data_IF_790825741375
#
_entry.id   IF_790825741375
#
_cell.length_a   1.000
_cell.length_b   1.000
_cell.length_c   1.000
_cell.angle_alpha   90.00
_cell.angle_beta   90.00
_cell.angle_gamma   90.00
#
_symmetry.space_group_name_H-M   'P 1'
#
loop_
_entity.id
_entity.type
_entity.pdbx_description
1 polymer ?
#
# COMPACT_ATOMS: atom_id res chain seq x y z
N UNK A 1 -6.02 -14.96 13.99
CA UNK A 1 -5.86 -13.64 12.90
C UNK A 1 -5.67 -13.42 11.71
N UNK A 2 -4.38 -13.98 11.07
CA UNK A 2 -4.28 -13.79 9.43
C UNK A 2 -5.13 -14.23 8.92
N UNK A 3 -5.42 -15.43 8.64
CA UNK A 3 -6.49 -16.17 8.03
C UNK A 3 -7.99 -14.99 7.69
N UNK A 4 -8.70 -14.48 8.78
CA UNK A 4 -9.56 -13.54 9.26
C UNK A 4 -8.78 -11.95 8.17
N UNK A 5 -8.05 -11.92 8.37
CA UNK A 5 -7.70 -10.55 7.92
C UNK A 5 -7.57 -10.85 6.44
N UNK A 6 -6.87 -11.92 5.66
CA UNK A 6 -6.86 -12.51 4.49
C UNK A 6 -7.86 -12.32 3.84
N UNK A 7 -9.05 -13.11 4.51
CA UNK A 7 -10.13 -13.03 3.80
C UNK A 7 -11.36 -11.68 3.95
N UNK A 8 -11.02 -10.92 4.53
CA UNK A 8 -11.54 -9.65 4.46
C UNK A 8 -10.33 -8.41 3.50
N UNK A 9 -9.40 -9.11 3.29
CA UNK A 9 -8.82 -8.67 1.95
C UNK A 9 -9.14 -8.93 0.92
N UNK A 10 -9.67 -10.17 0.80
CA UNK A 10 -10.43 -10.81 -0.62
C UNK A 10 -11.36 -10.38 -0.85
N UNK A 11 -12.41 -10.58 0.22
CA UNK A 11 -13.80 -10.10 0.34
C UNK A 11 -13.74 -8.49 -0.66
N UNK A 12 -13.05 -7.73 0.09
CA UNK A 12 -13.61 -6.23 -0.78
C UNK A 12 -12.72 -5.58 -1.57
N UNK A 13 -11.17 -6.48 -1.85
CA UNK A 13 -10.37 -5.98 -2.82
C UNK A 13 -9.71 -6.69 -3.91
N UNK A 14 -10.44 -8.10 -3.77
CA UNK A 14 -10.31 -8.97 -4.67
C UNK A 14 -11.05 -8.63 -6.50
N UNK A 15 -10.02 -8.47 -7.38
CA UNK A 15 -10.36 -8.21 -9.11
C UNK A 15 -10.62 -6.67 -8.47
N UNK A 16 -10.28 -5.98 -8.10
CA UNK A 16 -10.19 -4.34 -7.99
C UNK A 16 -8.67 -4.04 -9.20
N UNK A 17 -9.12 -3.31 -10.15
CA UNK A 17 -8.29 -2.75 -11.00
C UNK A 17 -7.45 -1.85 -10.80
N UNK A 18 -6.03 -1.81 -10.48
CA UNK A 18 -5.01 -0.79 -10.14
C UNK A 18 -4.15 -0.61 -11.38
N UNK A 19 -3.28 0.50 -11.31
CA UNK A 19 -2.00 0.57 -12.43
C UNK A 19 -0.98 0.70 -10.97
N UNK A 20 -0.26 0.35 -11.28
CA UNK A 20 0.83 0.27 -10.24
C UNK A 20 2.01 0.68 -11.30
N UNK A 21 2.81 2.06 -10.06
CA UNK A 21 3.68 2.19 -10.57
C UNK A 21 5.39 2.24 -9.50
N UNK A 22 6.38 2.12 -9.89
CA UNK A 22 7.56 1.97 -8.84
C UNK A 22 7.69 3.39 -8.23
N UNK A 23 8.00 3.20 -7.07
CA UNK A 23 8.50 4.28 -5.77
C UNK A 23 9.40 5.13 -6.75
N UNK A 24 9.72 6.37 -6.62
CA UNK A 24 11.30 6.70 -7.15
C UNK A 24 10.93 7.04 -9.06
N UNK A 25 9.41 6.80 -9.64
CA UNK A 25 9.10 6.89 -11.11
C UNK A 25 7.89 7.68 -11.19
N UNK A 26 8.05 9.27 -10.14
CA UNK A 26 7.64 10.11 -10.08
C UNK A 26 5.96 9.74 -9.35
N UNK A 27 5.82 9.44 -8.46
CA UNK A 27 5.22 9.03 -7.78
C UNK A 27 4.71 9.87 -6.12
N UNK A 28 2.96 9.79 -6.05
CA UNK A 28 3.22 10.81 -4.55
C UNK A 28 3.86 10.00 -3.36
N UNK A 29 3.97 8.69 -3.75
CA UNK A 29 5.15 8.49 -2.43
C UNK A 29 6.45 8.40 -2.59
N UNK A 30 7.47 9.03 -3.43
CA UNK A 30 8.87 9.59 -3.58
C UNK A 30 9.25 10.71 -2.87
N UNK A 31 10.13 10.01 -2.03
CA UNK A 31 10.99 10.71 -1.00
C UNK A 31 10.32 10.69 -0.25
N UNK A 32 8.95 10.42 0.17
CA UNK A 32 8.53 9.47 1.88
C UNK A 32 8.81 8.46 1.69
N UNK A 33 8.36 7.73 0.73
CA UNK A 33 8.62 5.69 1.44
C UNK A 33 10.06 5.50 0.06
N UNK A 34 10.92 4.55 1.10
CA UNK A 34 11.41 4.08 0.41
C UNK A 34 11.42 3.34 -0.87
N UNK A 35 12.26 2.98 -2.00
CA UNK A 35 11.57 2.27 -3.65
C UNK A 35 11.87 1.27 -3.47
N UNK A 36 12.92 0.24 -2.32
CA UNK A 36 13.07 -1.18 -2.03
C UNK A 36 13.14 -0.88 -0.51
N UNK A 37 12.82 -2.55 -0.47
CA UNK A 37 12.65 -3.17 1.15
C UNK A 37 13.43 -4.51 0.56
N UNK A 38 14.35 -4.55 1.25
CA UNK A 38 15.20 -5.55 0.99
C UNK A 38 15.71 -5.60 -0.81
N UNK A 39 15.32 -6.93 -1.25
CA UNK A 39 15.38 -7.21 -3.06
C UNK A 39 13.82 -7.11 -3.36
N UNK A 40 13.18 -6.09 -2.33
CA UNK A 40 11.93 -6.06 -3.18
C UNK A 40 11.83 -4.51 -3.58
N UNK A 41 10.99 -4.45 -4.97
CA UNK A 41 10.80 -3.10 -5.16
C UNK A 41 9.45 -2.63 -4.54
N UNK A 42 9.26 -1.62 -4.40
CA UNK A 42 8.23 -0.67 -3.96
C UNK A 42 7.17 -0.22 -4.89
N UNK A 43 6.26 -0.28 -5.38
CA UNK A 43 5.36 0.28 -5.91
C UNK A 43 4.17 0.64 -5.26
N UNK A 44 3.56 2.05 -5.95
CA UNK A 44 2.59 2.83 -5.48
C UNK A 44 1.42 2.35 -6.60
N UNK A 45 0.48 1.59 -6.07
CA UNK A 45 -0.60 1.11 -6.70
C UNK A 45 -2.19 2.01 -6.61
N UNK A 46 -2.56 2.28 -7.55
CA UNK A 46 -3.77 3.82 -7.87
C UNK A 46 -4.85 3.00 -8.45
N UNK A 47 -6.51 3.32 -8.25
CA UNK A 47 -7.07 2.54 -8.45
C UNK A 47 -7.72 3.51 -10.16
N UNK A 48 -8.87 3.30 -10.62
CA UNK A 48 -9.53 4.08 -11.38
C UNK A 48 -9.33 5.46 -11.58
N UNK A 49 -9.70 5.96 -9.96
CA UNK A 49 -10.46 6.84 -9.53
C UNK A 49 -9.09 7.94 -8.64
N UNK A 50 -8.23 6.91 -8.95
CA UNK A 50 -6.77 7.75 -8.05
C UNK A 50 -6.88 7.30 -6.65
N UNK A 51 -7.68 6.29 -5.92
CA UNK A 51 -7.21 6.52 -5.06
C UNK A 51 -5.99 5.29 -4.80
N UNK A 52 -5.40 5.43 -3.58
CA UNK A 52 -4.11 4.63 -3.46
C UNK A 52 -4.48 3.62 -2.30
N UNK A 53 -4.20 2.31 -3.13
CA UNK A 53 -4.53 1.32 -2.42
C UNK A 53 -3.95 0.82 -1.03
N UNK A 54 -2.76 1.31 -0.58
CA UNK A 54 -2.47 0.80 0.42
C UNK A 54 -2.60 1.94 1.36
N UNK A 55 -3.21 3.23 1.19
CA UNK A 55 -4.07 4.16 1.94
C UNK A 55 -5.14 3.41 2.39
N UNK A 56 -5.94 2.96 1.16
CA UNK A 56 -7.30 1.80 1.45
C UNK A 56 -7.35 0.86 2.22
N UNK A 57 -5.75 0.24 2.29
CA UNK A 57 -5.97 -1.24 3.02
C UNK A 57 -5.57 -0.57 4.67
N UNK A 58 -5.00 0.33 4.64
CA UNK A 58 -4.47 0.83 5.97
C UNK A 58 -5.81 1.27 6.82
N UNK A 59 -6.31 2.25 6.37
CA UNK A 59 -7.86 2.61 6.93
C UNK A 59 -8.72 1.20 6.95
N UNK A 60 -8.85 0.37 6.35
CA UNK A 60 -9.52 -0.62 6.50
C UNK A 60 -9.07 -1.41 7.83
N UNK A 61 -7.92 -1.12 8.22
CA UNK A 61 -7.11 -2.03 9.30
C UNK A 61 -6.86 -3.45 8.69
N UNK A 62 -6.39 -3.46 7.55
CA UNK A 62 -5.87 -4.97 7.02
C UNK A 62 -4.29 -4.76 6.82
N UNK A 63 -3.68 -3.69 6.84
CA UNK A 63 -2.27 -3.27 6.45
C UNK A 63 -2.11 -2.06 7.88
N UNK A 64 -0.57 -2.03 8.24
CA UNK A 64 -0.38 -1.01 8.76
C UNK A 64 1.12 -0.20 8.48
N UNK A 65 1.51 0.79 8.70
CA UNK A 65 2.58 1.57 7.47
C UNK A 65 3.98 1.43 9.20
N UNK A 66 4.94 0.16 8.49
CA UNK A 66 5.81 0.20 9.20
C UNK A 66 7.01 1.81 9.08
N UNK A 67 6.59 1.80 10.80
CA UNK A 67 7.51 3.43 10.46
C UNK A 67 8.61 3.58 10.02
N UNK A 68 9.56 2.81 9.57
CA UNK A 68 11.20 2.73 9.42
C UNK A 68 11.01 2.54 7.61
N UNK A 69 10.09 2.04 6.74
CA UNK A 69 9.45 2.05 5.62
C UNK A 69 8.74 2.99 5.64
N UNK A 70 7.31 3.23 5.97
CA UNK A 70 6.52 3.59 5.98
C UNK A 70 6.53 5.47 6.33
N UNK A 71 7.55 5.95 7.19
CA UNK A 71 7.25 7.17 7.85
C UNK A 71 6.19 7.55 8.24
N UNK A 72 5.38 8.43 8.22
CA UNK A 72 4.06 8.82 8.25
C UNK A 72 3.42 8.70 7.42
N UNK A 73 3.34 8.51 6.18
CA UNK A 73 2.62 8.06 4.85
C UNK A 73 1.35 7.20 4.95
N UNK A 74 1.39 6.12 6.46
CA UNK A 74 0.39 5.56 6.36
C UNK A 74 -0.14 5.53 7.96
N UNK A 75 -1.25 5.22 8.38
CA UNK A 75 -1.51 4.63 9.56
C UNK A 75 -0.69 3.78 10.59
N UNK A 76 0.42 4.39 11.08
CA UNK A 76 1.34 3.22 11.70
C UNK A 76 0.49 1.63 12.38
N UNK A 77 1.19 0.99 12.29
CA UNK A 77 1.48 -0.06 13.66
C UNK A 77 1.38 0.28 14.74
#
# INVERSE_FOLDING_TARGET
MRALVTEAARRDYQGLIVTCKPVGAGTPCDGKIASRVGDTLVVQCLTAEGKDLATMLTQGGILCGQPVQAGATYKPC
#
